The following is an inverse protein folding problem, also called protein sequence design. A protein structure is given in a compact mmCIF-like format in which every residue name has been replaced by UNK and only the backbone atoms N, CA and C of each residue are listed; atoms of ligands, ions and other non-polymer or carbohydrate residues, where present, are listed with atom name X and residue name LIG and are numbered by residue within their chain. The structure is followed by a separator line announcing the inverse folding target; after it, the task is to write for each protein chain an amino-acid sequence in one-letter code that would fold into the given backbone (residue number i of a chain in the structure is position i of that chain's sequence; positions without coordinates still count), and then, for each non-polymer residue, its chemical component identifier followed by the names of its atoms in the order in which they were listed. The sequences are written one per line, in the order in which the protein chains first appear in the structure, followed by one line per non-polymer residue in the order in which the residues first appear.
data_IF_904090547325
#
_entry.id   IF_904090547325
#
_cell.length_a   1.000
_cell.length_b   1.000
_cell.length_c   1.000
_cell.angle_alpha   90.00
_cell.angle_beta   90.00
_cell.angle_gamma   90.00
#
_symmetry.space_group_name_H-M   'P 1'
#
loop_
_entity.id
_entity.type
_entity.pdbx_description
1 polymer ?
#
# COMPACT_ATOMS: atom_id res chain seq x y z
N UNK A 1 2.91 0.52 -32.12
CA UNK A 1 3.47 0.86 -30.51
C UNK A 1 4.09 -0.12 -29.63
N UNK A 2 4.69 0.03 -28.80
CA UNK A 2 5.21 -1.27 -27.98
C UNK A 2 4.38 -0.69 -26.21
N UNK A 3 3.01 -1.94 -26.10
CA UNK A 3 2.45 -1.86 -25.29
C UNK A 3 2.77 -2.25 -23.90
N UNK A 4 4.37 -2.53 -23.97
CA UNK A 4 4.93 -3.15 -22.62
C UNK A 4 6.46 -2.53 -22.92
N UNK A 5 6.98 -2.92 -21.59
CA UNK A 5 8.14 -2.23 -21.05
C UNK A 5 8.89 -2.28 -20.02
N UNK A 6 10.08 -2.21 -20.14
CA UNK A 6 10.92 -2.59 -18.52
C UNK A 6 11.53 -1.74 -17.72
N UNK A 7 11.41 -1.32 -16.62
CA UNK A 7 11.82 -0.14 -16.27
C UNK A 7 13.39 -1.08 -14.89
N UNK A 8 14.21 -0.61 -14.92
CA UNK A 8 15.37 -1.24 -13.80
C UNK A 8 14.68 -0.85 -12.85
N UNK A 9 15.36 -1.63 -11.96
CA UNK A 9 14.94 -2.14 -10.33
C UNK A 9 16.37 -2.14 -9.38
N UNK A 10 16.41 -0.81 -8.73
CA UNK A 10 18.05 -0.62 -7.45
C UNK A 10 17.62 -1.75 -6.72
N UNK A 11 18.63 -2.26 -6.25
CA UNK A 11 18.33 -3.31 -4.92
C UNK A 11 16.96 -4.50 -5.28
N UNK A 12 17.04 -4.75 -3.55
CA UNK A 12 15.83 -5.98 -3.45
C UNK A 12 14.03 -5.23 -4.26
N UNK A 13 13.47 -5.89 -4.77
CA UNK A 13 11.87 -5.80 -5.18
C UNK A 13 11.26 -7.41 -4.66
N UNK A 14 10.56 -7.33 -4.27
CA UNK A 14 9.41 -8.17 -3.86
C UNK A 14 7.65 -7.88 -4.18
N UNK A 15 7.16 -7.70 -5.19
CA UNK A 15 6.42 -7.39 -5.67
C UNK A 15 5.10 -7.66 -5.23
N UNK A 16 5.08 -8.74 -4.65
CA UNK A 16 3.48 -9.51 -4.25
C UNK A 16 3.80 -9.39 -2.49
N UNK A 17 4.82 -8.81 -1.84
CA UNK A 17 5.17 -8.61 -0.51
C UNK A 17 4.90 -6.87 -0.53
N UNK A 18 5.26 -6.44 -1.38
CA UNK A 18 5.50 -4.62 -1.32
C UNK A 18 3.63 -4.56 -1.36
N UNK A 19 2.63 -5.17 -2.80
CA UNK A 19 1.37 -5.45 -3.18
C UNK A 19 0.28 -5.56 -1.85
N UNK A 20 1.50 -6.60 -1.22
CA UNK A 20 -0.03 -6.87 -0.38
C UNK A 20 0.35 -6.88 1.33
N UNK A 21 1.10 -5.97 1.02
CA UNK A 21 1.50 -5.54 3.24
C UNK A 21 0.73 -4.72 3.42
N UNK A 22 -0.20 -3.97 2.98
CA UNK A 22 -1.63 -3.24 3.43
C UNK A 22 -1.62 -2.12 3.34
N UNK A 23 -0.54 -1.55 2.72
CA UNK A 23 -0.13 -0.44 2.19
C UNK A 23 -1.26 0.23 0.98
N UNK A 24 -1.58 -0.93 -0.14
CA UNK A 24 -2.43 0.15 -0.94
C UNK A 24 -3.51 -1.24 -1.19
N UNK A 25 -4.92 -0.90 -1.89
CA UNK A 25 -5.76 -1.76 -2.00
C UNK A 25 -6.56 -1.78 -3.18
N UNK A 26 -6.03 -1.13 -4.22
CA UNK A 26 -6.14 -1.27 -5.94
C UNK A 26 -5.37 -1.93 -6.92
N UNK A 27 -4.41 -3.08 -6.31
CA UNK A 27 -3.84 -4.10 -6.79
C UNK A 27 -4.30 -5.63 -6.79
N UNK A 28 -4.57 -6.53 -8.07
CA UNK A 28 -5.30 -7.75 -8.13
C UNK A 28 -4.13 -8.26 -8.44
N UNK A 29 -4.31 -9.46 -8.68
CA UNK A 29 -3.83 -10.48 -9.14
C UNK A 29 -4.20 -10.87 -10.38
N UNK A 30 -3.59 -10.59 -11.57
CA UNK A 30 -3.68 -11.11 -13.29
C UNK A 30 -3.16 -11.99 -13.38
N UNK A 31 -4.11 -13.27 -13.95
CA UNK A 31 -3.47 -14.49 -14.33
C UNK A 31 -2.84 -14.23 -15.64
N UNK A 32 -2.91 -13.67 -16.12
CA UNK A 32 -2.12 -13.22 -17.83
C UNK A 32 -2.81 -13.76 -18.35
N UNK A 33 -3.89 -13.72 -18.74
CA UNK A 33 -4.87 -13.64 -19.58
C UNK A 33 -5.07 -12.10 -19.74
N UNK A 34 -4.64 -12.18 -21.96
CA UNK A 34 -5.67 -10.93 -22.01
C UNK A 34 -7.32 -10.88 -21.92
N UNK A 35 -7.70 -9.35 -20.69
CA UNK A 35 -9.20 -9.62 -20.07
C UNK A 35 -9.97 -8.60 -21.08
N UNK A 36 -10.94 -9.18 -21.92
CA UNK A 36 -12.61 -8.64 -21.27
C UNK A 36 -12.97 -9.75 -20.53
N UNK A 37 -14.09 -9.34 -19.76
CA UNK A 37 -15.14 -9.55 -18.46
C UNK A 37 -14.99 -10.81 -18.39
N UNK A 38 -14.23 -11.20 -17.02
CA UNK A 38 -15.16 -12.05 -15.75
C UNK A 38 -14.44 -12.47 -14.77
N UNK A 39 -15.08 -12.29 -13.39
CA UNK A 39 -14.69 -12.43 -12.04
C UNK A 39 -13.09 -12.31 -12.00
N UNK A 40 -12.69 -11.24 -11.70
CA UNK A 40 -11.62 -11.47 -10.66
C UNK A 40 -11.29 -12.54 -9.55
N UNK A 41 -10.06 -12.96 -9.40
CA UNK A 41 -10.12 -13.88 -8.20
C UNK A 41 -9.38 -13.11 -7.10
N UNK A 42 -10.22 -12.92 -5.97
CA UNK A 42 -9.09 -12.51 -5.12
C UNK A 42 -8.29 -13.95 -4.35
N UNK A 43 -7.11 -13.13 -4.91
CA UNK A 43 -5.80 -14.16 -4.68
C UNK A 43 -5.90 -15.46 -3.18
N UNK A 44 -6.18 -16.26 -2.85
CA UNK A 44 -6.22 -17.05 -1.96
C UNK A 44 -4.80 -16.60 -0.85
N UNK A 45 -5.53 -16.73 0.59
CA UNK A 45 -4.11 -15.94 1.46
C UNK A 45 -2.90 -17.01 0.76
N UNK A 46 -1.69 -16.73 1.07
CA UNK A 46 -0.77 -17.51 0.87
C UNK A 46 -0.63 -18.53 1.96
N UNK A 47 -0.70 -20.01 1.67
CA UNK A 47 -0.77 -21.41 2.73
C UNK A 47 0.35 -20.72 3.37
N UNK A 48 -0.04 -20.76 4.65
CA UNK A 48 1.18 -21.39 5.38
C UNK A 48 1.98 -22.27 5.34
N UNK A 49 3.11 -22.50 5.33
CA UNK A 49 3.50 -24.08 5.12
C UNK A 49 3.41 -24.94 5.68
N UNK A 50 2.52 -25.94 4.61
CA UNK A 50 1.63 -27.22 5.73
C UNK A 50 2.41 -28.22 6.24
N UNK A 51 2.45 -28.46 7.52
CA UNK A 51 3.30 -29.40 7.66
C UNK A 51 3.07 -30.81 6.98
N UNK A 52 4.78 -30.89 6.80
CA UNK A 52 4.68 -32.75 6.28
C UNK A 52 4.53 -33.07 5.29
N UNK A 53 5.56 -33.98 3.95
CA UNK A 53 4.89 -35.01 3.11
C UNK A 53 5.96 -34.73 1.66
N UNK A 54 6.68 -35.67 1.37
CA UNK A 54 7.73 -35.12 0.20
C UNK A 54 7.03 -35.71 -0.90
N UNK A 55 6.45 -34.67 -1.48
CA UNK A 55 6.15 -34.96 -3.15
C UNK A 55 7.14 -34.75 -3.77
N UNK A 56 7.14 -35.80 -5.02
CA UNK A 56 8.46 -36.28 -5.67
C UNK A 56 7.99 -35.61 -6.61
N UNK A 57 8.84 -34.96 -7.63
CA UNK A 57 8.45 -35.28 -9.39
C UNK A 57 7.86 -34.13 -9.79
N UNK A 58 8.42 -32.96 -10.35
CA UNK A 58 8.17 -31.87 -11.85
C UNK A 58 8.57 -30.35 -10.68
N UNK A 59 9.74 -30.11 -11.45
CA UNK A 59 9.74 -28.60 -11.44
C UNK A 59 8.82 -27.88 -12.19
N UNK A 60 7.71 -27.66 -11.83
CA UNK A 60 6.43 -26.72 -12.24
C UNK A 60 7.37 -25.45 -12.28
N UNK A 61 7.43 -24.33 -13.59
CA UNK A 61 8.22 -23.21 -13.17
C UNK A 61 7.48 -22.01 -12.81
N UNK A 62 7.73 -22.03 -11.28
CA UNK A 62 7.52 -20.81 -10.28
C UNK A 62 6.42 -20.11 -11.43
N UNK A 63 5.43 -20.05 -11.70
CA UNK A 63 4.12 -19.24 -12.07
C UNK A 63 4.85 -17.32 -11.60
N UNK A 64 5.39 -16.75 -12.27
CA UNK A 64 5.37 -15.32 -12.04
C UNK A 64 4.04 -14.82 -11.48
N UNK A 65 3.62 -13.60 -10.92
CA UNK A 65 2.09 -13.49 -10.49
C UNK A 65 2.48 -12.23 -11.45
N UNK A 66 1.52 -11.50 -11.76
CA UNK A 66 1.29 -10.69 -12.89
C UNK A 66 0.26 -9.72 -11.76
N UNK A 67 0.35 -8.36 -11.59
CA UNK A 67 -0.38 -7.73 -11.09
C UNK A 67 -1.25 -6.32 -11.15
N UNK A 68 -2.28 -6.30 -11.80
CA UNK A 68 -2.89 -5.16 -12.23
C UNK A 68 -3.37 -4.03 -11.62
N UNK A 69 -3.39 -3.01 -11.61
CA UNK A 69 -3.72 -1.82 -10.47
C UNK A 69 -3.78 -0.69 -11.31
N UNK A 70 -3.84 0.65 -10.60
CA UNK A 70 -4.00 2.17 -11.34
C UNK A 70 -3.20 3.38 -10.53
N UNK A 71 -2.34 3.57 -11.46
CA UNK A 71 -1.13 4.37 -10.88
C UNK A 71 -1.98 5.62 -11.72
N UNK A 72 -2.16 6.95 -11.11
CA UNK A 72 -2.91 8.08 -11.85
C UNK A 72 -3.71 7.88 -12.80
N UNK A 73 -3.89 8.43 -14.09
CA UNK A 73 -5.22 8.21 -14.79
C UNK A 73 -4.65 6.72 -15.45
N UNK A 74 -3.81 5.81 -15.49
CA UNK A 74 -3.67 4.45 -16.08
C UNK A 74 -3.48 3.32 -15.19
N UNK A 75 -4.25 1.84 -15.80
CA UNK A 75 -4.51 0.81 -15.61
C UNK A 75 -3.25 0.03 -15.97
N UNK A 76 -2.17 -0.49 -14.88
CA UNK A 76 -0.91 -1.01 -15.89
C UNK A 76 -1.15 -2.60 -15.20
N UNK A 77 -0.64 -3.77 -15.92
CA UNK A 77 0.10 -5.11 -15.48
C UNK A 77 1.56 -5.02 -15.41
N UNK A 78 2.19 -5.20 -14.26
CA UNK A 78 3.46 -5.25 -13.90
C UNK A 78 3.36 -6.85 -13.04
N UNK A 79 4.96 -7.36 -13.82
CA UNK A 79 5.45 -8.75 -13.80
C UNK A 79 6.69 -8.17 -13.30
N UNK A 80 6.94 -8.68 -12.23
CA UNK A 80 8.40 -8.56 -11.79
C UNK A 80 9.42 -9.65 -12.42
N UNK A 81 10.75 -9.12 -12.66
CA UNK A 81 11.72 -9.91 -13.18
C UNK A 81 12.64 -9.73 -12.94
N UNK A 82 13.83 -10.64 -12.85
CA UNK A 82 15.29 -10.80 -12.55
C UNK A 82 15.94 -8.88 -12.40
N UNK A 83 15.94 -7.90 -11.90
CA UNK A 83 16.34 -7.06 -12.16
C UNK A 83 15.42 -5.50 -12.62
N UNK A 84 14.56 -6.37 -13.18
CA UNK A 84 13.72 -5.09 -13.69
C UNK A 84 11.89 -5.52 -13.40
N UNK A 85 11.37 -4.27 -13.18
CA UNK A 85 9.32 -4.63 -13.49
C UNK A 85 9.03 -4.15 -14.86
N UNK A 86 8.42 -5.28 -15.36
CA UNK A 86 7.78 -5.21 -16.74
C UNK A 86 6.72 -4.49 -16.81
N UNK A 87 6.18 -3.53 -17.57
CA UNK A 87 5.08 -3.03 -17.13
C UNK A 87 4.12 -3.19 -18.92
N UNK A 88 2.83 -3.59 -18.61
CA UNK A 88 1.71 -3.28 -19.70
C UNK A 88 0.77 -2.45 -20.02
N UNK A 89 0.91 -2.20 -20.65
CA UNK A 89 -0.36 -0.82 -20.80
C UNK A 89 -1.77 -1.81 -22.04
N UNK A 90 -2.42 -0.42 -21.59
CA UNK A 90 -3.98 -1.35 -22.57
C UNK A 90 -3.48 -0.61 -24.02
N UNK A 91 -3.71 -1.18 -24.84
CA UNK A 91 -3.65 -1.29 -26.10
C UNK A 91 -4.73 -0.26 -26.96
N UNK A 92 -6.28 -0.61 -25.70
CA UNK A 92 -7.35 0.07 -26.47
C UNK A 92 -7.56 1.63 -25.69
N UNK A 93 -5.80 2.26 -25.04
CA UNK A 93 -6.68 3.47 -24.47
C UNK A 93 -5.16 4.37 -24.43
N UNK A 94 -5.44 5.81 -24.94
CA UNK A 94 -3.88 6.48 -25.31
C UNK A 94 -3.36 6.69 -23.91
N UNK A 95 -1.82 6.18 -23.88
CA UNK A 95 -0.97 6.67 -23.51
C UNK A 95 0.19 7.04 -23.75
N UNK A 96 1.15 7.85 -22.94
CA UNK A 96 2.43 7.97 -23.13
C UNK A 96 3.38 7.30 -22.00
N UNK A 97 3.52 6.44 -22.44
CA UNK A 97 4.74 5.16 -22.33
C UNK A 97 5.63 5.81 -21.16
N UNK A 98 6.14 7.49 -21.70
CA UNK A 98 7.16 7.80 -20.68
C UNK A 98 6.68 8.19 -19.44
N UNK A 99 5.54 8.97 -19.47
CA UNK A 99 4.77 9.23 -18.51
C UNK A 99 4.24 8.44 -17.76
N UNK A 100 3.95 6.85 -18.07
CA UNK A 100 3.83 6.07 -17.57
C UNK A 100 4.72 5.40 -16.57
N UNK A 101 5.84 5.33 -17.19
CA UNK A 101 7.23 5.00 -17.01
C UNK A 101 7.92 5.55 -16.03
N UNK A 102 7.83 6.86 -15.82
CA UNK A 102 7.98 7.49 -14.75
C UNK A 102 7.23 7.45 -13.49
N UNK A 103 5.65 7.59 -14.02
CA UNK A 103 4.74 7.42 -12.41
C UNK A 103 4.69 6.28 -12.03
N UNK A 104 5.07 5.18 -12.54
CA UNK A 104 5.85 3.88 -11.76
C UNK A 104 6.96 4.01 -11.24
N UNK A 105 8.11 4.05 -11.93
CA UNK A 105 9.17 4.26 -11.15
C UNK A 105 9.67 5.19 -9.84
N UNK A 106 8.38 6.44 -9.55
CA UNK A 106 8.36 7.08 -8.77
C UNK A 106 7.28 6.50 -8.11
N UNK A 107 5.91 5.85 -8.59
CA UNK A 107 4.90 5.20 -7.27
C UNK A 107 5.42 3.79 -6.71
N UNK A 108 7.06 2.81 -7.18
CA UNK A 108 7.34 2.02 -6.36
C UNK A 108 9.03 2.05 -6.00
N UNK A 109 9.34 3.54 -5.83
CA UNK A 109 11.04 4.38 -5.61
C UNK A 109 11.90 2.94 -5.96
N UNK A 110 11.46 2.77 -7.14
CA UNK A 110 12.27 1.81 -7.95
C UNK A 110 14.12 2.35 -7.89
N UNK A 111 14.32 3.57 -7.78
CA UNK A 111 15.66 4.22 -7.36
C UNK A 111 16.79 4.22 -6.42
N UNK A 112 15.42 3.46 -5.03
CA UNK A 112 16.40 3.75 -4.33
C UNK A 112 16.66 1.65 -3.98
N UNK A 113 18.25 2.15 -3.31
CA UNK A 113 18.92 0.63 -2.94
C UNK A 113 18.22 0.10 -1.84
N UNK A 114 16.76 -0.66 -2.01
CA UNK A 114 16.89 -1.09 -0.83
C UNK A 114 17.50 -2.50 0.21
N UNK A 115 18.18 -2.76 -1.06
CA UNK A 115 19.31 -3.60 -0.17
C UNK A 115 20.30 -3.25 0.75
N UNK A 116 20.57 -2.19 0.44
CA UNK A 116 21.23 -1.34 1.20
C UNK A 116 20.74 -0.70 2.64
N UNK A 117 19.06 -0.89 2.38
CA UNK A 117 18.20 0.33 3.33
C UNK A 117 18.41 -0.94 4.31
N UNK A 118 17.75 -2.78 3.70
CA UNK A 118 17.50 -3.08 4.21
C UNK A 118 18.73 -3.73 5.42
N UNK A 119 19.94 -3.72 4.77
CA UNK A 119 21.01 -4.38 5.54
C UNK A 119 21.50 -2.74 6.80
N UNK A 120 21.32 -1.56 6.32
CA UNK A 120 21.21 -1.09 7.44
C UNK A 120 20.74 -1.61 8.53
N UNK A 121 19.27 -1.53 8.63
CA UNK A 121 17.93 -1.85 9.39
C UNK A 121 18.17 -2.68 10.05
N UNK A 122 18.87 -4.02 9.64
CA UNK A 122 19.31 -5.42 9.86
C UNK A 122 20.58 -5.28 11.01
N UNK A 123 21.17 -4.46 10.55
CA UNK A 123 22.35 -4.89 10.97
C UNK A 123 22.74 -3.93 12.50
N UNK A 124 21.62 -2.66 12.90
CA UNK A 124 20.93 -2.40 13.89
C UNK A 124 20.19 -2.87 15.04
N UNK A 125 19.16 -3.65 14.36
CA UNK A 125 18.02 -4.45 14.84
C UNK A 125 18.06 -5.68 14.57
N UNK A 126 18.44 -6.52 15.30
CA UNK A 126 18.73 -8.28 14.96
C UNK A 126 17.22 -8.94 14.80
N UNK A 127 16.67 -8.48 15.24
CA UNK A 127 15.12 -8.94 15.23
C UNK A 127 14.67 -8.66 14.15
N UNK A 128 14.28 -7.37 13.53
CA UNK A 128 13.75 -6.81 12.17
C UNK A 128 14.95 -7.80 11.18
N UNK A 129 16.21 -7.87 11.60
CA UNK A 129 17.62 -8.48 10.38
C UNK A 129 16.82 -9.77 10.32
N UNK A 130 16.23 -10.72 11.54
CA UNK A 130 15.73 -11.79 10.58
C UNK A 130 14.24 -11.87 10.21
N UNK A 131 13.58 -11.10 10.39
CA UNK A 131 12.54 -11.06 9.78
C UNK A 131 12.70 -10.24 8.14
N UNK A 132 13.22 -9.53 8.34
CA UNK A 132 13.79 -9.00 6.89
C UNK A 132 14.56 -9.96 6.23
N UNK A 133 15.49 -11.09 6.55
CA UNK A 133 15.85 -11.93 6.02
C UNK A 133 14.86 -13.13 5.23
N UNK A 134 14.09 -13.58 6.15
CA UNK A 134 12.96 -14.22 5.97
C UNK A 134 12.16 -13.65 3.99
N UNK A 135 12.18 -12.58 4.44
CA UNK A 135 11.54 -12.28 2.86
C UNK A 135 11.61 -11.01 2.46
N UNK A 136 13.18 -10.22 1.89
CA UNK A 136 13.47 -9.07 1.42
C UNK A 136 12.96 -8.37 0.59
N UNK A 137 12.90 -7.15 0.07
CA UNK A 137 12.54 -6.55 -0.92
C UNK A 137 10.75 -5.68 -0.88
N UNK A 138 10.56 -5.34 0.12
CA UNK A 138 9.34 -4.57 0.64
C UNK A 138 9.83 -3.88 0.53
N UNK A 139 9.37 -2.58 -0.43
CA UNK A 139 9.24 -1.02 -1.30
C UNK A 139 8.04 -0.61 -0.27
N UNK A 140 8.11 0.71 0.07
CA UNK A 140 7.05 1.74 0.82
C UNK A 140 6.92 2.33 -0.55
N UNK A 141 5.32 2.21 -0.49
CA UNK A 141 5.04 3.08 -2.07
C UNK A 141 4.83 4.17 -1.80
N UNK A 142 4.48 5.17 -3.16
CA UNK A 142 4.36 6.70 -3.29
C UNK A 142 3.22 7.02 -4.32
N UNK A 143 1.98 6.83 -3.27
CA UNK A 143 0.69 6.78 -3.77
C UNK A 143 0.27 8.13 -3.57
N UNK A 144 -0.35 8.52 -4.47
CA UNK A 144 -1.45 9.86 -5.19
C UNK A 144 -1.76 10.20 -3.55
N UNK A 145 -1.64 11.48 -2.86
CA UNK A 145 -2.26 12.04 -1.13
C UNK A 145 -3.62 11.94 -1.43
N UNK A 146 -4.01 12.03 -2.28
CA UNK A 146 -5.83 11.95 -1.80
C UNK A 146 -6.74 10.38 -1.87
N UNK A 147 -5.64 9.87 -3.14
CA UNK A 147 -6.00 8.27 -2.68
C UNK A 147 -5.83 7.90 -1.99
N UNK A 148 -4.53 7.92 -1.20
CA UNK A 148 -3.88 7.08 -0.28
C UNK A 148 -4.84 8.50 0.78
N UNK A 149 -5.20 9.31 1.41
CA UNK A 149 -5.54 9.15 2.44
C UNK A 149 -7.63 9.37 2.31
N UNK A 150 -8.10 9.03 1.74
CA UNK A 150 -9.11 8.67 1.44
C UNK A 150 -9.26 7.29 2.06
N UNK A 151 -9.05 6.35 1.45
CA UNK A 151 -8.31 4.77 1.16
C UNK A 151 -8.34 4.31 2.62
N UNK A 152 -7.08 5.41 3.42
CA UNK A 152 -6.87 5.25 4.80
C UNK A 152 -8.09 5.57 5.68
N UNK A 153 -9.57 6.78 5.80
CA UNK A 153 -10.53 7.11 6.08
C UNK A 153 -11.32 5.30 6.17
N UNK A 154 -11.38 4.94 4.65
CA UNK A 154 -12.29 4.20 4.67
C UNK A 154 -12.25 2.91 4.99
N UNK A 155 -10.45 2.91 5.58
CA UNK A 155 -10.10 1.85 6.41
C UNK A 155 -10.43 1.81 7.75
N UNK A 156 -11.01 2.78 8.35
CA UNK A 156 -10.41 2.51 9.87
C UNK A 156 -11.57 1.69 10.16
N UNK A 157 -11.73 1.05 11.29
CA UNK A 157 -12.65 -0.38 11.75
C UNK A 157 -12.80 -0.88 10.53
N UNK A 158 -12.27 -1.41 9.47
CA UNK A 158 -12.69 -2.30 8.30
C UNK A 158 -11.43 -3.57 8.09
N UNK A 159 -11.78 -4.08 7.53
CA UNK A 159 -11.00 -5.40 7.01
C UNK A 159 -10.92 -5.26 5.67
N UNK A 160 -9.56 -5.71 5.15
CA UNK A 160 -9.11 -4.97 3.67
C UNK A 160 -10.00 -5.86 2.72
N UNK A 161 -10.79 -6.69 3.03
CA UNK A 161 -11.49 -7.18 1.44
C UNK A 161 -12.78 -6.46 1.47
N UNK A 162 -13.11 -5.96 2.68
CA UNK A 162 -14.23 -4.58 2.70
C UNK A 162 -13.89 -3.39 2.24
N UNK A 163 -12.63 -3.02 2.45
CA UNK A 163 -11.65 -1.65 2.01
C UNK A 163 -11.93 -1.72 1.09
N UNK A 164 -11.42 -2.91 0.15
CA UNK A 164 -10.86 -3.01 -1.48
C UNK A 164 -12.36 -3.23 -2.15
N UNK A 165 -13.52 -3.35 -2.07
CA UNK A 165 -14.92 -3.58 -2.33
C UNK A 165 -15.78 -2.19 -2.30
N UNK A 166 -15.63 -1.68 -1.07
CA UNK A 166 -16.31 -0.48 -1.42
C UNK A 166 -14.85 1.02 -2.22
N UNK A 167 -13.69 0.69 -2.27
CA UNK A 167 -12.79 1.79 -2.88
C UNK A 167 -13.30 1.66 -4.29
N UNK A 168 -12.97 0.32 -5.01
CA UNK A 168 -13.48 -0.25 -6.48
C UNK A 168 -15.04 0.23 -6.70
N UNK A 169 -16.01 -0.26 -5.71
CA UNK A 169 -16.77 0.51 -6.16
C UNK A 169 -17.70 1.90 -6.36
N UNK A 170 -16.42 3.06 -5.16
CA UNK A 170 -16.45 4.28 -5.53
C UNK A 170 -15.96 4.46 -6.78
N UNK A 171 -14.52 3.68 -7.07
CA UNK A 171 -14.00 4.22 -8.59
C UNK A 171 -15.01 3.20 -9.94
N UNK A 172 -15.67 2.75 -9.81
CA UNK A 172 -16.54 1.95 -10.97
C UNK A 172 -17.82 3.14 -10.99
N UNK A 173 -18.18 3.83 -9.79
CA UNK A 173 -19.29 4.74 -9.79
C UNK A 173 -19.10 5.94 -10.44
N UNK A 174 -17.78 6.87 -9.88
CA UNK A 174 -17.51 8.20 -10.14
C UNK A 174 -16.09 8.25 -10.75
N UNK A 175 -15.03 7.14 -10.90
CA UNK A 175 -14.21 7.42 -12.13
C UNK A 175 -13.81 6.76 -13.30
N UNK A 176 -13.27 7.59 -14.40
CA UNK A 176 -13.07 7.53 -15.65
C UNK A 176 -12.43 6.02 -16.07
N UNK A 177 -12.29 5.83 -17.26
CA UNK A 177 -11.71 4.59 -17.74
C UNK A 177 -10.40 5.34 -17.72
N UNK A 178 -9.41 3.70 -17.03
CA UNK A 178 -8.07 3.84 -16.97
C UNK A 178 -7.69 2.71 -17.80
N UNK A 179 -8.07 1.78 -18.49
CA UNK A 179 -8.09 0.82 -19.24
C UNK A 179 -7.84 -0.69 -18.34
N UNK A 180 -7.69 -1.83 -18.89
CA UNK A 180 -8.20 -2.89 -18.62
C UNK A 180 -8.98 -3.16 -17.43
N UNK A 181 -10.50 -2.35 -18.17
CA UNK A 181 -11.22 -2.72 -17.89
C UNK A 181 -12.00 -1.79 -16.59
N UNK A 182 -10.48 -1.07 -15.79
CA UNK A 182 -10.55 -0.40 -14.44
C UNK A 182 -11.10 0.69 -14.24
N UNK A 183 -11.22 1.76 -13.73
CA UNK A 183 -11.30 3.00 -13.88
C UNK A 183 -10.55 3.98 -12.87
N UNK A 184 -10.24 5.31 -12.86
CA UNK A 184 -9.30 6.35 -12.27
C UNK A 184 -10.22 6.65 -10.79
N UNK A 185 -9.29 6.26 -9.62
CA UNK A 185 -9.45 6.98 -8.41
C UNK A 185 -10.80 8.44 -8.84
N UNK A 186 -12.05 8.42 -8.35
CA UNK A 186 -12.18 9.82 -8.03
C UNK A 186 -11.88 11.27 -7.82
N UNK A 187 -11.61 11.81 -8.29
CA UNK A 187 -11.09 13.38 -7.51
C UNK A 187 -12.18 13.78 -6.71
N UNK A 188 -11.41 14.53 -5.52
CA UNK A 188 -12.48 15.54 -4.47
C UNK A 188 -13.47 16.13 -5.11
N UNK A 189 -13.51 16.84 -6.59
CA UNK A 189 -15.00 17.35 -6.97
C UNK A 189 -15.70 16.10 -7.22
N UNK A 190 -15.55 14.81 -7.47
CA UNK A 190 -16.17 14.23 -7.77
C UNK A 190 -17.23 13.64 -6.61
N UNK A 191 -16.53 13.45 -5.90
CA UNK A 191 -16.76 12.90 -4.43
C UNK A 191 -17.45 13.61 -3.00
N UNK A 192 -17.18 15.11 -3.52
CA UNK A 192 -17.62 16.00 -3.26
C UNK A 192 -19.46 16.13 -3.62
N UNK A 193 -19.40 15.66 -4.45
CA UNK A 193 -21.00 16.43 -5.91
C UNK A 193 -22.06 14.88 -6.14
N UNK A 194 -21.21 13.40 -5.45
CA UNK A 194 -22.24 12.59 -5.74
C UNK A 194 -22.98 12.35 -5.23
N UNK A 195 -23.19 12.59 -4.26
CA UNK A 195 -24.74 13.03 -2.65
C UNK A 195 -24.20 11.66 -2.25
N UNK A 196 -25.10 11.56 -1.12
CA UNK A 196 -25.28 10.61 0.17
C UNK A 196 -25.42 9.01 -0.36
N UNK A 197 -26.40 9.25 -1.56
CA UNK A 197 -27.01 7.54 -2.34
C UNK A 197 -26.06 7.13 -3.14
N UNK A 198 -24.94 7.85 -3.57
CA UNK A 198 -23.85 7.01 -4.03
C UNK A 198 -22.88 6.93 -3.36
N UNK A 199 -22.76 7.17 -1.94
CA UNK A 199 -21.83 6.98 -0.85
C UNK A 199 -22.05 6.13 0.01
N UNK A 200 -23.45 5.68 0.23
CA UNK A 200 -24.21 4.83 0.58
C UNK A 200 -24.01 3.13 -0.51
N UNK A 201 -24.70 3.56 -1.92
CA UNK A 201 -24.32 2.24 -2.36
C UNK A 201 -22.95 1.98 -3.18
N UNK A 202 -21.82 2.78 -2.87
CA UNK A 202 -20.29 1.78 -3.05
C UNK A 202 -20.22 1.35 -1.18
N UNK A 203 -21.08 1.12 -0.18
CA UNK A 203 -21.09 1.03 0.99
C UNK A 203 -19.83 1.83 1.92
N UNK A 204 -19.59 2.60 1.54
CA UNK A 204 -19.24 3.86 2.08
C UNK A 204 -19.22 3.11 4.32
N UNK A 205 -20.80 3.66 4.35
CA UNK A 205 -21.19 3.47 6.09
C UNK A 205 -21.00 4.48 6.30
N UNK A 206 -20.97 4.78 7.71
CA UNK A 206 -20.72 5.82 8.16
C UNK A 206 -19.30 6.69 8.06
N UNK A 207 -18.33 6.29 7.30
CA UNK A 207 -17.08 6.75 6.85
C UNK A 207 -17.63 7.81 5.37
N UNK A 208 -18.47 7.23 4.60
CA UNK A 208 -18.99 8.21 3.94
C UNK A 208 -19.06 10.14 4.29
N UNK A 209 -19.73 9.90 5.54
CA UNK A 209 -19.81 11.39 5.83
C UNK A 209 -18.12 12.32 5.99
N UNK A 210 -17.25 11.24 6.40
CA UNK A 210 -15.56 11.73 6.45
C UNK A 210 -15.28 11.60 5.39
N UNK A 211 -15.70 10.97 3.86
CA UNK A 211 -15.13 11.31 2.86
C UNK A 211 -15.41 12.37 2.36
N UNK A 212 -17.18 12.65 2.53
CA UNK A 212 -17.61 14.02 1.57
C UNK A 212 -17.20 15.42 2.36
N UNK A 213 -16.93 15.35 3.85
CA UNK A 213 -16.73 16.48 4.51
C UNK A 213 -15.03 16.65 4.09
N UNK A 214 -14.16 15.37 4.19
CA UNK A 214 -12.88 15.87 3.97
C UNK A 214 -13.09 16.24 2.35
N UNK A 215 -13.82 15.75 1.80
CA UNK A 215 -13.75 16.48 0.24
C UNK A 215 -14.11 17.86 0.28
N UNK A 216 -15.07 18.06 0.96
CA UNK A 216 -14.96 19.44 1.36
C UNK A 216 -14.25 20.67 1.40
N UNK A 217 -13.20 20.26 2.53
CA UNK A 217 -12.30 20.81 3.30
C UNK A 217 -10.75 21.04 1.99
N UNK A 218 -11.04 20.16 1.46
CA UNK A 218 -10.28 19.92 0.16
C UNK A 218 -10.27 21.05 -0.84
N UNK A 219 -11.23 20.42 -1.67
CA UNK A 219 -11.91 21.88 -2.42
C UNK A 219 -12.04 23.04 -2.13
N UNK A 220 -12.37 23.36 -1.04
CA UNK A 220 -12.72 24.91 -0.49
C UNK A 220 -11.01 24.89 -0.05
N UNK A 221 -9.75 24.56 -0.07
CA UNK A 221 -8.84 24.73 -0.16
C UNK A 221 -8.45 25.08 1.61
N UNK A 222 -9.06 24.63 2.56
CA UNK A 222 -8.79 24.42 3.82
C UNK A 222 -7.78 23.55 4.58
N UNK A 223 -7.38 22.57 3.42
CA UNK A 223 -6.50 21.46 3.93
C UNK A 223 -5.52 21.65 2.27
N UNK A 224 -4.24 21.91 2.12
CA UNK A 224 -4.33 21.96 0.80
C UNK A 224 -3.07 20.53 1.10
N UNK A 225 -3.49 19.44 0.39
CA UNK A 225 -2.31 18.28 -0.22
C UNK A 225 -1.32 18.82 -0.32
N UNK A 226 -1.15 19.07 -1.25
CA UNK A 226 0.10 19.97 -1.92
C UNK A 226 1.05 20.65 -0.90
N UNK A 227 0.91 21.18 -0.37
CA UNK A 227 0.95 21.93 0.86
C UNK A 227 1.80 21.17 2.36
N UNK A 228 1.07 19.77 1.98
CA UNK A 228 1.51 18.80 3.43
C UNK A 228 2.69 18.62 3.25
N UNK A 229 3.42 18.25 1.58
CA UNK A 229 4.52 17.64 1.18
C UNK A 229 5.32 18.80 1.89
N UNK A 230 5.12 19.57 2.02
CA UNK A 230 6.26 20.96 2.04
C UNK A 230 6.50 21.11 3.35
N UNK A 231 5.76 20.86 4.62
CA UNK A 231 5.76 20.90 6.02
C UNK A 231 6.72 19.68 6.67
N UNK A 232 7.05 20.30 8.02
CA UNK A 232 7.83 19.22 8.39
C UNK A 232 6.90 18.51 9.24
N UNK A 233 7.32 16.71 9.06
CA UNK A 233 6.56 15.75 9.88
C UNK A 233 5.88 16.27 10.93
N UNK A 234 5.80 17.07 11.86
CA UNK A 234 4.88 16.82 13.04
C UNK A 234 3.98 18.26 12.28
N UNK A 235 3.81 18.98 11.77
CA UNK A 235 3.30 19.91 11.49
C UNK A 235 2.20 19.53 10.05
N UNK A 236 3.26 18.44 8.83
CA UNK A 236 2.58 17.70 8.20
C UNK A 236 1.00 16.84 8.71
N UNK A 237 1.43 15.88 10.00
CA UNK A 237 0.61 15.30 11.04
C UNK A 237 -0.22 16.22 11.15
N UNK A 238 0.05 17.17 12.05
CA UNK A 238 -1.40 18.03 12.60
C UNK A 238 -2.19 18.62 11.44
N UNK A 239 -1.89 19.20 10.14
CA UNK A 239 -2.23 19.30 9.24
C UNK A 239 -3.64 18.25 8.67
N UNK A 240 -2.81 17.02 8.16
CA UNK A 240 -3.72 15.82 7.69
C UNK A 240 -4.87 15.55 9.31
N UNK A 241 -4.36 16.09 10.30
CA UNK A 241 -5.42 15.30 11.70
C UNK A 241 -6.93 16.83 11.54
N UNK A 242 -6.95 17.55 10.89
CA UNK A 242 -7.52 18.37 10.71
C UNK A 242 -8.87 17.97 10.47
N UNK A 243 -8.62 16.87 9.33
CA UNK A 243 -9.16 16.24 8.41
C UNK A 243 -10.46 15.37 9.61
N UNK A 244 -11.80 14.65 9.21
CA UNK A 244 -12.45 14.16 9.74
C UNK A 244 -12.62 12.64 9.59
N UNK A 245 -12.39 11.92 10.44
CA UNK A 245 -11.94 10.72 10.21
C UNK A 245 -10.40 10.19 10.43
N UNK A 246 -9.42 11.77 10.53
CA UNK A 246 -8.15 11.14 10.34
C UNK A 246 -7.30 11.61 11.91
N UNK A 247 -7.31 10.53 12.87
CA UNK A 247 -5.92 10.11 13.72
C UNK A 247 -5.28 10.30 13.59
N UNK A 248 -3.88 9.95 14.46
CA UNK A 248 -2.99 9.72 14.61
C UNK A 248 -2.15 8.61 13.58
N UNK A 249 -2.74 7.55 13.87
CA UNK A 249 -2.64 6.48 12.42
C UNK A 249 -2.52 6.25 10.92
N UNK A 250 -3.87 7.13 11.11
CA UNK A 250 -3.75 7.54 9.64
C UNK A 250 -3.13 8.53 8.94
N UNK A 251 -2.66 9.64 9.66
CA UNK A 251 -2.23 10.45 8.83
C UNK A 251 -0.60 9.97 9.43
N UNK A 252 -0.54 8.77 10.32
CA UNK A 252 1.13 8.47 9.35
C UNK A 252 1.21 7.60 8.77
N UNK A 253 -0.08 6.67 8.09
CA UNK A 253 0.04 6.25 6.76
C UNK A 253 -0.25 6.46 5.97
N UNK A 254 -0.81 8.18 5.84
CA UNK A 254 -0.68 8.80 4.67
C UNK A 254 0.85 9.53 4.64
N UNK A 255 1.60 9.94 5.35
CA UNK A 255 2.61 10.43 5.33
C UNK A 255 3.93 9.17 4.91
N UNK A 256 3.40 8.33 5.52
CA UNK A 256 4.23 7.19 4.93
C UNK A 256 3.93 6.58 3.78
N UNK A 257 2.90 6.26 3.08
CA UNK A 257 2.79 5.73 2.05
C UNK A 257 2.54 6.90 0.64
N UNK A 258 2.05 7.96 0.87
CA UNK A 258 2.43 8.85 0.19
C UNK A 258 3.11 10.23 0.04
N UNK A 259 3.80 10.62 1.16
CA UNK A 259 4.75 11.86 1.07
C UNK A 259 5.95 10.89 1.47
N UNK A 260 6.23 9.89 1.46
CA UNK A 260 7.80 9.41 1.80
C UNK A 260 7.95 10.01 3.01
N UNK A 261 7.17 9.92 4.09
CA UNK A 261 8.08 9.83 5.51
C UNK A 261 8.57 9.23 6.00
N UNK A 262 9.20 8.42 5.73
CA UNK A 262 10.25 7.07 6.23
C UNK A 262 10.34 6.91 7.63
N UNK A 263 10.48 8.01 8.33
CA UNK A 263 10.40 8.05 9.97
C UNK A 263 9.64 7.99 10.73
N UNK A 264 8.12 7.92 9.72
CA UNK A 264 6.71 7.37 10.78
C UNK A 264 6.79 6.53 11.28
N UNK A 265 5.96 6.00 12.39
CA UNK A 265 5.36 4.36 12.49
C UNK A 265 4.32 4.19 12.75
N UNK A 266 3.26 3.89 11.89
CA UNK A 266 1.86 3.79 11.90
C UNK A 266 1.27 2.89 12.94
N UNK A 267 1.00 3.12 14.33
CA UNK A 267 0.57 1.47 14.75
C UNK A 267 -1.36 1.89 14.53
N UNK A 268 -1.32 0.44 14.14
CA UNK A 268 -2.80 -0.42 14.12
C UNK A 268 -2.91 -1.65 15.00
N UNK A 269 -3.58 -2.42 15.27
CA UNK A 269 -3.72 -3.73 15.84
C UNK A 269 -3.00 -4.86 16.15
N UNK A 270 -2.23 -4.58 14.50
CA UNK A 270 -1.25 -5.91 14.46
C UNK A 270 0.30 -5.70 14.88
N UNK A 271 0.82 -3.87 14.37
CA UNK A 271 1.90 -3.59 14.75
C UNK A 271 2.17 -3.39 15.91
N UNK A 272 0.85 -2.72 16.78
CA UNK A 272 0.60 -3.07 18.16
C UNK A 272 1.00 -4.53 19.42
N UNK A 273 0.67 -5.41 18.31
CA UNK A 273 0.96 -6.96 18.59
C UNK A 273 2.46 -7.25 18.70
N UNK A 274 2.61 -7.06 17.57
CA UNK A 274 4.59 -7.13 16.91
C UNK A 274 5.21 -6.62 18.06
N UNK A 275 5.16 -5.46 18.23
CA UNK A 275 5.81 -4.61 19.17
C UNK A 275 5.60 -5.02 20.71
N UNK A 276 4.41 -5.43 21.18
CA UNK A 276 4.19 -6.07 22.45
C UNK A 276 4.75 -7.50 22.68
N UNK A 277 4.76 -8.21 21.12
CA UNK A 277 5.49 -9.51 21.76
C UNK A 277 6.99 -9.51 21.04
N UNK A 278 7.31 -8.54 20.57
CA UNK A 278 9.28 -8.61 19.90
C UNK A 278 9.72 -7.44 20.82
N UNK A 279 9.22 -6.85 21.62
CA UNK A 279 9.72 -5.68 22.32
C UNK A 279 8.81 -5.49 23.60
N UNK A 280 8.77 -6.40 24.39
CA UNK A 280 7.76 -6.44 25.73
C UNK A 280 7.74 -5.56 26.31
N UNK A 281 8.83 -4.25 26.95
CA UNK A 281 8.45 -3.16 27.03
C UNK A 281 7.45 -2.40 26.84
N UNK A 282 6.98 -2.32 25.30
CA UNK A 282 5.82 -1.88 24.66
C UNK A 282 4.25 -2.29 24.83
N UNK A 283 4.34 -3.48 25.71
CA UNK A 283 2.86 -4.35 25.88
C UNK A 283 1.86 -3.39 26.61
N UNK A 284 2.48 -2.44 27.79
CA UNK A 284 1.39 -1.91 28.16
C UNK A 284 1.48 -0.28 27.62
N UNK A 285 1.99 0.20 26.51
CA UNK A 285 1.79 1.43 26.11
C UNK A 285 0.44 1.53 24.98
N UNK A 286 0.09 2.76 25.50
CA UNK A 286 -0.88 2.96 24.09
C UNK A 286 -0.75 3.35 22.89
N UNK A 287 -1.28 3.13 21.62
CA UNK A 287 -0.49 3.51 20.22
C UNK A 287 0.26 4.42 20.31
N UNK A 288 0.03 5.41 20.97
CA UNK A 288 0.24 6.82 20.41
C UNK A 288 2.03 6.58 20.86
N UNK A 289 2.31 6.07 22.24
CA UNK A 289 3.77 5.78 22.75
C UNK A 289 4.56 4.41 21.93
N UNK A 290 3.43 3.46 21.31
CA UNK A 290 4.43 2.79 21.10
C UNK A 290 4.94 3.17 19.09
N UNK A 291 3.89 4.12 19.05
CA UNK A 291 4.67 4.76 17.46
C UNK A 291 5.67 5.82 18.21
N UNK A 292 5.92 6.68 18.99
CA UNK A 292 6.70 7.22 19.62
C UNK A 292 8.04 6.63 20.06
N UNK A 293 8.01 5.27 20.08
CA UNK A 293 9.38 4.31 20.53
C UNK A 293 9.66 3.52 19.10
N UNK A 294 8.50 3.39 18.30
CA UNK A 294 9.55 2.52 16.79
C UNK A 294 9.82 3.88 16.10
N UNK A 295 8.83 5.33 16.25
CA UNK A 295 9.92 6.26 15.37
C UNK A 295 11.33 6.60 16.40
N UNK A 296 11.09 6.31 17.31
CA UNK A 296 12.55 6.40 18.29
C UNK A 296 13.78 4.99 18.36
N UNK A 297 12.87 4.52 17.78
CA UNK A 297 14.10 3.03 17.74
C UNK A 297 14.41 2.17 16.58
N UNK A 298 13.52 2.86 15.45
CA UNK A 298 14.12 2.45 14.22
C UNK A 298 14.68 3.87 13.35
N UNK A 299 14.41 4.51 13.50
CA UNK A 299 15.05 6.15 13.02
C UNK A 299 14.43 6.05 11.59
N UNK A 300 15.17 6.71 10.67
CA UNK A 300 14.88 6.92 9.46
C UNK A 300 14.00 5.92 8.54
N UNK A 301 13.97 4.98 9.16
CA UNK A 301 13.66 3.09 8.45
C UNK A 301 12.74 3.31 9.38
N UNK A 302 11.71 3.80 10.27
CA UNK A 302 10.72 3.51 11.00
C UNK A 302 9.16 3.15 10.73
N UNK A 303 9.18 3.58 9.61
CA UNK A 303 7.97 3.11 8.21
C UNK A 303 8.10 1.97 7.72
N UNK A 304 9.64 1.20 7.62
CA UNK A 304 9.77 0.31 6.64
C UNK A 304 9.98 -0.59 7.77
N UNK A 305 10.58 -0.43 9.13
CA UNK A 305 10.73 -1.17 9.83
C UNK A 305 8.74 -1.60 10.33
N UNK A 306 8.06 -0.73 10.31
CA UNK A 306 6.59 -0.83 10.31
C UNK A 306 6.26 -1.87 9.45
N UNK A 307 6.25 -1.89 8.05
CA UNK A 307 5.43 -2.77 7.27
C UNK A 307 6.12 -4.25 7.38
N UNK A 308 7.61 -4.42 7.33
CA UNK A 308 7.69 -5.78 8.21
C UNK A 308 7.53 -6.56 8.79
N UNK A 309 6.61 -5.52 10.63
CA UNK A 309 6.51 -6.29 11.61
C UNK A 309 5.11 -6.13 11.66
N UNK A 310 4.67 -5.52 10.70
CA UNK A 310 2.67 -5.57 9.96
C UNK A 310 2.92 -6.95 9.60
N UNK A 311 3.71 -6.88 8.27
CA UNK A 311 4.06 -8.13 7.71
C UNK A 311 3.93 -9.49 8.20
N UNK A 312 4.97 -9.60 9.03
CA UNK A 312 5.56 -10.89 10.09
C UNK A 312 4.28 -11.24 10.91
N UNK A 313 3.43 -10.15 11.70
CA UNK A 313 2.41 -10.72 12.65
C UNK A 313 1.15 -11.12 11.89
N UNK A 314 0.94 -10.46 11.14
CA UNK A 314 -0.49 -10.83 9.97
C UNK A 314 -0.10 -11.99 9.76
N UNK A 315 0.88 -12.47 8.96
CA UNK A 315 1.36 -13.53 8.11
C UNK A 315 1.36 -14.88 9.07
N UNK A 316 1.50 -14.47 10.52
CA UNK A 316 1.62 -15.84 11.23
C UNK A 316 2.72 -16.01 11.33
N UNK A 317 3.84 -15.48 11.01
CA UNK A 317 5.36 -16.38 10.72
C UNK A 317 6.10 -15.96 11.92
N UNK A 318 5.48 -15.73 13.00
CA UNK A 318 5.87 -16.03 14.25
C UNK A 318 6.11 -16.67 15.22
N UNK A 319 5.31 -17.62 14.55
CA UNK A 319 5.29 -19.42 15.03
C UNK A 319 6.91 -20.25 14.75
N UNK A 320 7.53 -19.39 14.13
CA UNK A 320 8.90 -20.11 13.91
C UNK A 320 9.87 -19.00 14.48
N UNK A 321 9.47 -18.39 15.34
CA UNK A 321 11.04 -17.27 16.01
C UNK A 321 11.18 -17.98 17.29
N UNK A 322 10.35 -18.92 17.81
CA UNK A 322 10.01 -19.49 19.34
C UNK A 322 10.62 -21.18 19.53
N UNK A 323 11.14 -21.34 18.85
CA UNK A 323 12.03 -22.92 18.59
C UNK A 323 13.20 -22.37 18.04
#
# INVERSE_FOLDING_TARGET
MDFSFRIPVTGHLDLDLTLRSGQAFRWRVSDGADLPGERWMIAPRVPGPGRGGPMAGGLAAERKLSYCGVIGDHAVILTQEDGFLQVRLDPAVGHNANRVAAGVRKYFALDEDQAAIERELASKHPVLGEIISRRPGLKILCQDPWECLTSFILSAHNNIPAIERTIEALCEMLGNPAGFGRKTYPGPYAVLNCGETVLNAARCGFRGRYLAATAKKIVSGEVDLKGVGSLPTPAARSELMKLPGVGRKVADCVLLFAYRRLEVFPVDVWVKRAMARLYPETNSMPPERVAEEGERRFGRYAGLAQEYLYWFERTGSLVKMVH
#
